data_IF_076580057804
#
_entry.id   IF_076580057804
#
_cell.length_a   1.000
_cell.length_b   1.000
_cell.length_c   1.000
_cell.angle_alpha   90.00
_cell.angle_beta   90.00
_cell.angle_gamma   90.00
#
_symmetry.space_group_name_H-M   'P 1'
#
loop_
_entity.id
_entity.type
_entity.pdbx_description
1 polymer ?
#
# COMPACT_ATOMS: atom_id res chain seq x y z
N UNK A 1 -18.13 -10.00 25.96
CA UNK A 1 -20.11 -10.35 24.98
C UNK A 1 -19.85 -9.51 23.69
N UNK A 2 -19.39 -10.33 23.00
CA UNK A 2 -18.44 -9.81 21.61
C UNK A 2 -19.44 -10.80 20.60
N UNK A 3 -20.20 -11.30 20.04
CA UNK A 3 -20.99 -11.95 19.76
C UNK A 3 -22.23 -11.07 19.17
N UNK A 4 -22.40 -9.97 19.37
CA UNK A 4 -24.24 -9.19 18.84
C UNK A 4 -23.31 -8.28 17.30
N UNK A 5 -22.09 -8.20 17.62
CA UNK A 5 -21.28 -7.02 17.15
C UNK A 5 -21.11 -7.59 15.80
N UNK A 6 -20.56 -8.66 15.71
CA UNK A 6 -20.36 -9.91 14.33
C UNK A 6 -21.22 -10.06 13.82
N UNK A 7 -22.02 -10.21 14.18
CA UNK A 7 -23.65 -10.72 12.89
C UNK A 7 -24.53 -9.40 12.58
N UNK A 8 -23.81 -8.41 13.41
CA UNK A 8 -24.57 -6.86 12.95
C UNK A 8 -23.59 -6.13 11.76
N UNK A 9 -22.15 -6.57 11.89
CA UNK A 9 -21.60 -6.12 10.62
C UNK A 9 -21.16 -6.94 9.33
N UNK A 10 -22.08 -8.24 9.86
CA UNK A 10 -22.03 -9.08 8.76
C UNK A 10 -23.04 -8.65 8.01
N UNK A 11 -24.39 -8.35 8.57
CA UNK A 11 -25.57 -7.80 7.87
C UNK A 11 -25.20 -6.56 7.45
N UNK A 12 -24.00 -5.64 7.41
CA UNK A 12 -24.31 -4.24 7.14
C UNK A 12 -23.20 -4.60 5.85
N UNK A 13 -22.17 -5.30 5.91
CA UNK A 13 -21.39 -6.11 4.79
C UNK A 13 -22.41 -6.57 3.76
N UNK A 14 -22.85 -7.67 4.21
CA UNK A 14 -24.12 -8.49 3.49
C UNK A 14 -24.98 -7.71 2.86
N UNK A 15 -24.74 -6.15 2.79
CA UNK A 15 -26.36 -5.51 2.56
C UNK A 15 -26.17 -4.70 1.47
N UNK A 16 -24.49 -4.56 1.23
CA UNK A 16 -23.91 -3.55 0.16
C UNK A 16 -23.41 -4.24 -0.50
N UNK A 17 -23.80 -5.09 -1.64
CA UNK A 17 -23.48 -5.28 -2.98
C UNK A 17 -23.12 -4.73 -4.27
N UNK A 18 -21.74 -4.80 -4.72
CA UNK A 18 -21.17 -3.57 -5.82
C UNK A 18 -20.40 -2.77 -5.11
N UNK A 19 -20.95 -1.55 -6.05
CA UNK A 19 -19.72 -0.65 -6.32
C UNK A 19 -19.20 0.72 -5.11
N UNK A 20 -20.79 0.43 -4.52
CA UNK A 20 -20.97 1.66 -3.20
C UNK A 20 -20.37 1.99 -2.47
N UNK A 21 -19.41 0.50 -1.91
CA UNK A 21 -18.81 0.97 -0.35
C UNK A 21 -17.14 1.45 -0.57
N UNK A 22 -16.65 0.85 -1.93
CA UNK A 22 -15.82 1.31 -2.72
C UNK A 22 -15.94 3.30 -2.89
N UNK A 23 -16.95 3.63 -3.46
CA UNK A 23 -17.04 4.86 -3.96
C UNK A 23 -17.08 5.72 -2.99
N UNK A 24 -17.81 5.03 -1.52
CA UNK A 24 -17.91 5.60 -0.66
C UNK A 24 -16.66 5.72 -0.05
N UNK A 25 -16.03 4.85 0.47
CA UNK A 25 -14.67 4.91 0.92
C UNK A 25 -13.48 6.34 0.01
N UNK A 26 -13.58 6.05 -1.14
CA UNK A 26 -12.94 6.68 -2.05
C UNK A 26 -13.50 8.58 -1.49
N UNK A 27 -14.99 8.94 -1.31
CA UNK A 27 -15.08 10.40 -1.34
C UNK A 27 -14.57 10.42 0.42
N UNK A 28 -14.50 9.73 1.03
CA UNK A 28 -14.23 10.60 2.17
C UNK A 28 -12.57 10.32 2.67
N UNK A 29 -11.98 9.94 1.38
CA UNK A 29 -10.49 10.26 1.72
C UNK A 29 -9.88 10.64 0.49
N UNK A 30 -10.65 11.34 -0.76
CA UNK A 30 -9.94 11.86 -1.70
C UNK A 30 -9.06 13.08 -1.22
N UNK A 31 -9.29 13.90 -0.35
CA UNK A 31 -8.23 14.95 0.37
C UNK A 31 -6.93 14.22 0.85
N UNK A 32 -6.52 13.80 1.51
CA UNK A 32 -5.45 12.81 1.46
C UNK A 32 -4.85 12.34 0.47
N UNK A 33 -5.47 11.42 -0.35
CA UNK A 33 -4.83 11.43 -1.56
C UNK A 33 -4.52 12.23 -2.31
N UNK A 34 -5.56 13.51 -2.84
CA UNK A 34 -5.02 14.39 -3.73
C UNK A 34 -3.80 15.03 -2.79
N UNK A 35 -3.59 15.21 -1.82
CA UNK A 35 -2.67 16.09 -0.59
C UNK A 35 -1.24 14.84 -1.39
N UNK A 36 -1.20 13.97 -1.14
CA UNK A 36 -0.05 13.15 -1.33
C UNK A 36 0.59 12.70 -2.78
N UNK A 37 -0.31 13.02 -4.02
CA UNK A 37 -0.19 13.15 -5.10
C UNK A 37 0.32 13.85 -5.72
N UNK A 38 0.05 15.27 -5.11
CA UNK A 38 0.21 16.66 -5.38
C UNK A 38 2.02 16.29 -4.59
N UNK A 39 2.28 16.36 -3.35
CA UNK A 39 4.01 15.90 -2.85
C UNK A 39 4.71 15.29 -3.84
N UNK A 40 4.06 13.75 -4.80
CA UNK A 40 4.42 12.80 -5.50
C UNK A 40 5.39 13.74 -6.60
N UNK A 41 4.13 14.77 -7.57
CA UNK A 41 4.02 15.49 -8.13
C UNK A 41 5.41 16.45 -7.97
N UNK A 42 5.24 17.22 -6.88
CA UNK A 42 6.12 18.62 -6.74
C UNK A 42 7.77 17.56 -6.40
N UNK A 43 7.66 16.19 -5.75
CA UNK A 43 9.06 15.81 -5.70
C UNK A 43 9.71 15.60 -6.69
N UNK A 44 8.75 14.79 -8.04
CA UNK A 44 9.15 14.58 -9.37
C UNK A 44 9.71 15.76 -10.00
N UNK A 45 9.21 17.03 -10.03
CA UNK A 45 9.32 18.26 -10.59
C UNK A 45 10.42 19.37 -9.73
N UNK A 46 10.57 19.19 -8.34
CA UNK A 46 11.92 19.28 -7.89
C UNK A 46 13.30 18.63 -8.52
N UNK A 47 12.85 17.16 -8.05
CA UNK A 47 14.36 16.04 -8.69
C UNK A 47 14.76 16.87 -9.99
N UNK A 48 14.18 17.50 -10.76
CA UNK A 48 14.67 17.65 -12.13
C UNK A 48 14.72 18.77 -12.39
N UNK A 49 14.30 20.12 -11.26
CA UNK A 49 14.24 21.17 -11.87
C UNK A 49 15.64 21.85 -10.65
N UNK A 50 15.97 21.12 -8.87
CA UNK A 50 16.77 21.32 -8.29
C UNK A 50 17.95 20.34 -7.77
N UNK A 51 19.35 21.00 -8.10
CA UNK A 51 20.49 19.99 -7.98
C UNK A 51 20.76 19.62 -6.58
N UNK A 52 19.85 20.60 -5.48
CA UNK A 52 20.29 20.03 -4.18
C UNK A 52 19.60 18.75 -4.05
N UNK A 53 18.35 18.88 -4.81
CA UNK A 53 17.21 17.57 -4.35
C UNK A 53 17.59 16.38 -5.33
N UNK A 54 17.85 16.62 -6.27
CA UNK A 54 18.54 15.50 -7.20
C UNK A 54 19.93 14.40 -6.20
N UNK A 55 20.74 15.42 -5.98
CA UNK A 55 21.77 15.14 -5.06
C UNK A 55 21.67 14.31 -3.84
N UNK A 56 20.38 15.02 -3.08
CA UNK A 56 19.97 13.94 -2.13
C UNK A 56 19.68 12.68 -2.56
N UNK A 57 18.28 12.46 -3.52
CA UNK A 57 17.86 11.61 -3.68
C UNK A 57 18.93 10.47 -4.54
N UNK A 58 19.96 10.74 -5.17
CA UNK A 58 20.88 10.03 -5.24
C UNK A 58 21.75 9.50 -4.39
N UNK A 59 22.07 10.35 -3.23
CA UNK A 59 22.60 9.45 -2.12
C UNK A 59 21.47 8.54 -1.66
N UNK A 60 20.16 8.34 -1.63
CA UNK A 60 19.38 7.45 -1.58
C UNK A 60 19.53 6.73 -2.02
N UNK A 61 19.58 6.58 -3.04
CA UNK A 61 19.70 5.87 -4.69
C UNK A 61 20.61 4.78 -4.23
N UNK A 62 21.96 4.98 -3.56
CA UNK A 62 23.18 4.53 -3.77
C UNK A 62 22.88 3.87 -2.25
N UNK A 63 22.71 4.37 -1.11
CA UNK A 63 22.23 3.41 -0.32
C UNK A 63 21.18 2.41 -0.47
N UNK A 64 19.81 2.21 -1.24
CA UNK A 64 19.47 1.32 -1.78
C UNK A 64 19.95 0.05 -2.56
N UNK A 65 20.91 0.86 -3.39
CA UNK A 65 21.67 0.12 -4.37
C UNK A 65 22.39 -0.90 -3.74
N UNK A 66 23.59 -0.46 -2.67
CA UNK A 66 24.46 -1.00 -1.82
C UNK A 66 23.55 -2.03 -0.77
N UNK A 67 22.45 -1.88 0.07
CA UNK A 67 21.64 -2.43 0.34
C UNK A 67 21.03 -3.82 -0.12
N UNK A 68 20.69 -3.28 -1.04
CA UNK A 68 19.76 -4.93 -2.47
C UNK A 68 18.31 -5.23 -1.62
N UNK A 69 18.49 -6.34 -1.63
CA UNK A 69 17.12 -6.74 -1.15
C UNK A 69 16.79 -6.76 0.74
N UNK A 70 17.78 -6.87 1.02
CA UNK A 70 17.86 -6.82 2.53
C UNK A 70 17.55 -5.64 2.75
N UNK A 71 17.38 -4.38 1.77
CA UNK A 71 17.44 -3.01 2.14
C UNK A 71 15.85 -2.44 1.80
N UNK A 72 15.52 -3.27 0.68
CA UNK A 72 14.04 -2.88 0.12
C UNK A 72 12.91 -3.88 1.32
N UNK A 73 13.59 -5.28 2.25
CA UNK A 73 12.32 -5.28 3.05
C UNK A 73 12.65 -5.05 3.87
N UNK A 74 13.75 -4.23 4.64
CA UNK A 74 13.90 -3.74 5.70
C UNK A 74 13.31 -2.18 5.99
N UNK A 75 13.32 -1.58 4.70
CA UNK A 75 13.00 -0.40 4.41
C UNK A 75 11.42 0.08 4.30
N UNK A 76 10.77 -1.03 4.08
CA UNK A 76 9.43 -0.90 3.64
C UNK A 76 8.80 -2.05 4.53
N UNK A 77 8.84 -2.64 5.75
CA UNK A 77 8.65 -2.68 6.88
C UNK A 77 8.76 -1.77 7.25
N UNK A 78 9.72 -0.77 7.66
CA UNK A 78 9.37 0.61 8.54
C UNK A 78 8.45 1.36 8.07
N UNK A 79 8.37 1.85 6.46
CA UNK A 79 7.68 2.62 6.38
C UNK A 79 6.12 2.38 6.47
N UNK A 80 6.00 0.76 6.13
CA UNK A 80 4.57 0.46 6.03
C UNK A 80 4.05 0.01 7.75
N UNK A 81 4.60 -0.15 8.57
CA UNK A 81 4.64 -0.34 9.85
C UNK A 81 5.18 0.41 11.30
N UNK A 82 6.60 0.38 11.25
CA UNK A 82 7.50 0.80 12.25
C UNK A 82 6.96 2.58 12.32
N UNK A 83 7.03 3.23 10.92
CA UNK A 83 6.81 4.22 11.34
C UNK A 83 5.11 4.70 11.29
N UNK A 84 4.41 4.26 10.99
CA UNK A 84 2.82 4.71 11.54
C UNK A 84 3.17 3.75 12.88
N UNK A 85 3.49 3.24 13.89
CA UNK A 85 3.41 2.57 15.20
C UNK A 85 3.99 3.92 16.08
N UNK A 86 4.90 4.13 15.35
CA UNK A 86 6.16 5.58 16.26
C UNK A 86 4.72 6.62 15.79
N UNK A 87 4.39 6.85 15.01
CA UNK A 87 3.42 8.16 14.75
C UNK A 87 2.27 7.44 16.06
N UNK A 88 1.97 6.78 15.90
CA UNK A 88 0.58 6.33 16.76
C UNK A 88 1.29 6.41 18.52
N UNK A 89 2.46 6.58 18.65
CA UNK A 89 3.19 6.08 19.96
C UNK A 89 3.23 8.24 20.19
N UNK A 90 3.37 9.00 19.14
CA UNK A 90 3.96 10.37 19.52
C UNK A 90 2.31 10.98 19.72
N UNK A 91 1.24 10.51 18.87
CA UNK A 91 -0.25 10.90 19.26
C UNK A 91 -0.86 10.58 20.48
N UNK A 92 -0.17 9.61 20.71
CA UNK A 92 -1.13 8.78 22.01
C UNK A 92 -1.97 8.13 21.72
N UNK A 93 -1.97 7.52 20.33
CA UNK A 93 -3.37 6.67 20.17
C UNK A 93 -3.23 5.18 20.87
N UNK A 94 -4.65 5.22 21.27
CA UNK A 94 -4.49 3.70 22.03
C UNK A 94 -4.76 2.35 21.36
N UNK A 95 -4.84 2.65 19.89
CA UNK A 95 -5.30 1.38 18.95
C UNK A 95 -3.56 0.77 18.20
N UNK A 96 -2.98 0.18 19.19
CA UNK A 96 -1.50 -0.30 18.78
C UNK A 96 -1.53 -1.71 18.93
N UNK A 97 -0.59 -1.80 17.83
CA UNK A 97 -0.28 -3.59 17.60
C UNK A 97 0.36 -4.55 18.50
N UNK A 98 0.32 -5.23 19.22
CA UNK A 98 0.84 -6.08 19.94
C UNK A 98 1.80 -6.62 19.31
N UNK A 99 2.93 -7.27 19.60
CA UNK A 99 4.03 -7.51 19.65
C UNK A 99 4.42 -8.82 18.49
N UNK A 100 3.20 -9.63 18.97
CA UNK A 100 3.31 -10.80 17.14
C UNK A 100 2.49 -9.86 15.97
N UNK A 101 1.48 -8.89 16.61
CA UNK A 101 0.70 -8.51 15.29
C UNK A 101 2.01 -7.28 14.41
N UNK A 102 2.63 -7.23 15.67
CA UNK A 102 4.01 -6.02 14.89
C UNK A 102 4.95 -7.07 13.89
N UNK A 103 5.45 -7.77 14.52
CA UNK A 103 6.37 -8.46 13.77
C UNK A 103 5.64 -9.10 12.67
N UNK A 104 4.42 -9.78 12.78
CA UNK A 104 3.71 -10.26 12.07
C UNK A 104 3.59 -9.46 10.56
N UNK A 105 2.97 -7.53 10.74
CA UNK A 105 2.68 -6.99 9.42
C UNK A 105 4.21 -6.67 9.32
N UNK A 106 5.15 -6.66 10.15
CA UNK A 106 6.94 -6.39 9.95
C UNK A 106 7.33 -6.99 8.46
N UNK A 107 6.87 -8.26 8.76
CA UNK A 107 7.06 -9.47 7.70
C UNK A 107 6.25 -9.17 6.40
N UNK A 108 4.61 -8.60 6.86
CA UNK A 108 4.22 -8.91 5.55
C UNK A 108 4.60 -8.10 4.71
N UNK A 109 5.00 -6.85 5.05
CA UNK A 109 5.44 -5.19 4.49
C UNK A 109 7.09 -5.73 4.03
N UNK A 110 7.41 -6.31 4.62
CA UNK A 110 9.04 -7.00 4.35
C UNK A 110 8.64 -7.44 2.77
N UNK A 111 8.51 -8.69 3.12
CA UNK A 111 7.98 -9.39 2.27
C UNK A 111 7.43 -8.18 0.58
N UNK A 112 6.53 -7.36 1.15
CA UNK A 112 6.09 -6.82 -0.03
C UNK A 112 7.13 -5.90 -0.69
N UNK A 113 7.99 -5.43 0.16
CA UNK A 113 8.90 -4.36 -0.16
C UNK A 113 9.81 -5.72 -0.87
N UNK A 114 9.78 -6.49 -1.29
CA UNK A 114 10.55 -7.61 -2.21
C UNK A 114 9.87 -7.74 -3.07
N UNK A 115 8.46 -7.79 -3.17
CA UNK A 115 7.68 -8.29 -4.46
C UNK A 115 7.81 -7.06 -5.37
N UNK A 116 7.29 -5.66 -4.73
CA UNK A 116 7.89 -4.25 -5.29
C UNK A 116 9.55 -4.01 -5.98
N UNK A 117 10.18 -4.36 -5.44
CA UNK A 117 11.75 -4.22 -5.94
C UNK A 117 11.83 -5.03 -7.18
N UNK A 118 11.33 -6.22 -6.84
CA UNK A 118 11.41 -7.31 -7.92
C UNK A 118 10.38 -7.00 -9.13
N UNK A 119 9.50 -6.51 -9.15
CA UNK A 119 8.18 -5.71 -10.14
C UNK A 119 9.11 -4.63 -10.49
N UNK A 120 9.50 -4.02 -10.09
CA UNK A 120 10.19 -2.46 -11.15
C UNK A 120 11.77 -2.90 -11.47
N UNK A 121 12.11 -3.60 -11.25
CA UNK A 121 13.15 -4.39 -12.33
C UNK A 121 12.49 -5.33 -13.47
N UNK A 122 11.44 -5.59 -13.18
CA UNK A 122 10.96 -7.11 -14.35
C UNK A 122 10.18 -5.55 -15.37
N UNK A 123 9.26 -4.64 -14.85
CA UNK A 123 8.70 -3.69 -16.07
C UNK A 123 9.81 -2.93 -16.23
N UNK A 124 11.23 -2.65 -15.70
CA UNK A 124 12.58 -2.24 -16.56
C UNK A 124 12.96 -3.12 -17.47
N UNK A 125 13.21 -4.50 -17.04
CA UNK A 125 13.20 -5.34 -18.54
C UNK A 125 12.15 -5.28 -18.95
N UNK A 126 11.01 -5.06 -18.98
CA UNK A 126 10.34 -5.41 -20.21
C UNK A 126 9.31 -4.19 -20.71
N UNK A 127 10.03 -2.79 -20.51
CA UNK A 127 9.59 -2.08 -20.83
C UNK A 127 9.91 -0.49 -21.07
N UNK A 128 11.93 -1.27 -20.58
CA UNK A 128 12.68 -0.10 -20.64
C UNK A 128 12.64 0.39 -19.13
N UNK A 129 14.06 1.30 -18.98
CA UNK A 129 14.34 1.88 -17.45
C UNK A 129 14.01 3.65 -18.09
N UNK A 130 13.74 4.37 -19.46
CA UNK A 130 13.63 4.84 -19.64
C UNK A 130 12.22 6.07 -18.83
N UNK A 131 12.18 6.89 -18.53
CA UNK A 131 11.00 8.27 -17.95
C UNK A 131 10.42 8.66 -19.18
N UNK A 132 9.99 8.54 -20.48
CA UNK A 132 9.10 8.72 -21.15
C UNK A 132 7.81 8.11 -20.53
N UNK A 133 6.86 9.23 -21.57
CA UNK A 133 5.39 9.06 -21.29
C UNK A 133 5.38 7.64 -21.55
N UNK A 134 5.47 7.03 -22.61
CA UNK A 134 5.08 5.51 -23.44
C UNK A 134 5.84 4.21 -22.02
N UNK A 135 7.09 4.48 -22.15
CA UNK A 135 7.53 3.67 -20.84
C UNK A 135 6.71 4.09 -19.81
N UNK A 136 6.56 4.96 -19.13
CA UNK A 136 5.61 5.74 -17.91
C UNK A 136 4.41 4.84 -18.02
N UNK A 137 3.69 5.20 -18.70
CA UNK A 137 2.40 4.22 -19.08
C UNK A 137 2.11 3.11 -18.69
N UNK A 138 3.06 2.13 -19.87
CA UNK A 138 3.19 0.52 -19.76
C UNK A 138 3.26 0.48 -18.86
N UNK A 139 4.31 0.55 -18.30
CA UNK A 139 4.22 0.34 -16.78
C UNK A 139 3.19 0.36 -15.73
N UNK A 140 2.81 1.81 -15.79
CA UNK A 140 1.49 1.97 -14.88
C UNK A 140 0.15 0.68 -15.18
N UNK A 141 0.31 0.52 -16.45
CA UNK A 141 -1.17 -0.16 -16.67
C UNK A 141 -0.45 -1.45 -16.46
N UNK A 142 0.94 -2.33 -16.78
CA UNK A 142 1.08 -3.34 -16.29
C UNK A 142 1.09 -3.75 -14.60
N UNK A 143 1.16 -2.68 -14.08
CA UNK A 143 1.21 -2.73 -12.45
C UNK A 143 -0.26 -2.49 -11.69
N UNK A 144 -1.02 -2.23 -12.58
CA UNK A 144 -2.18 -1.71 -11.81
C UNK A 144 -3.23 -2.46 -12.73
N UNK A 145 -3.29 -3.14 -13.53
CA UNK A 145 -4.34 -4.02 -14.45
C UNK A 145 -3.65 -5.53 -14.11
N UNK A 146 -2.39 -6.00 -13.98
CA UNK A 146 -2.28 -7.37 -13.74
C UNK A 146 -1.41 -7.55 -12.33
N UNK A 147 -0.58 -6.31 -11.87
CA UNK A 147 0.37 -7.08 -10.39
C UNK A 147 -0.99 -6.64 -9.27
N UNK A 148 -1.33 -5.42 -9.62
CA UNK A 148 -2.31 -4.97 -8.44
C UNK A 148 -3.46 -6.23 -8.18
N UNK A 149 -4.18 -6.36 -9.18
CA UNK A 149 -5.13 -7.53 -9.29
C UNK A 149 -4.69 -9.26 -8.63
N UNK A 150 -3.71 -9.73 -9.30
CA UNK A 150 -3.00 -10.92 -9.06
C UNK A 150 -2.29 -11.45 -8.26
N UNK A 151 -1.50 -9.78 -8.17
CA UNK A 151 -0.37 -10.30 -6.94
C UNK A 151 -0.36 -9.22 -5.80
N UNK A 152 -0.18 -8.51 -5.76
CA UNK A 152 -0.55 -7.53 -4.79
C UNK A 152 -2.08 -7.05 -3.81
N UNK A 153 -2.88 -7.51 -4.61
CA UNK A 153 -4.44 -7.69 -3.80
C UNK A 153 -4.50 -8.90 -3.39
N UNK A 154 -4.46 -10.23 -3.88
CA UNK A 154 -4.24 -11.73 -3.30
C UNK A 154 -3.74 -11.45 -2.15
N UNK A 155 -2.11 -11.09 -1.97
CA UNK A 155 -1.12 -11.56 -1.41
C UNK A 155 -1.86 -10.80 -0.08
N UNK A 156 -1.79 -9.46 -0.30
CA UNK A 156 -2.55 -8.88 1.30
C UNK A 156 -3.58 -9.03 1.83
N UNK A 157 -4.64 -9.20 0.89
CA UNK A 157 -6.15 -10.10 1.87
C UNK A 157 -5.93 -11.21 2.18
N UNK A 158 -5.10 -12.21 1.72
CA UNK A 158 -4.73 -13.42 2.24
C UNK A 158 -3.90 -13.48 3.54
N UNK A 159 -2.59 -12.48 3.60
CA UNK A 159 -2.01 -12.40 5.05
C UNK A 159 -2.69 -11.92 6.15
N UNK A 160 -3.69 -10.86 5.43
CA UNK A 160 -4.61 -10.46 6.96
C UNK A 160 -5.88 -11.69 7.32
N UNK A 161 -6.30 -12.10 6.52
CA UNK A 161 -7.29 -13.36 6.75
C UNK A 161 -6.46 -14.33 7.52
N UNK A 162 -5.14 -15.05 7.13
CA UNK A 162 -4.40 -15.30 7.72
C UNK A 162 -4.14 -14.77 9.28
N UNK A 163 -3.97 -13.72 9.16
CA UNK A 163 -3.89 -13.41 11.07
C UNK A 163 -5.02 -12.80 11.97
N UNK A 164 -5.74 -12.66 10.94
CA UNK A 164 -7.19 -12.86 11.67
C UNK A 164 -8.17 -13.85 12.20
N UNK A 165 -7.73 -14.74 11.84
CA UNK A 165 -7.95 -16.69 11.74
C UNK A 165 -6.65 -17.31 12.34
N UNK A 166 -6.08 -16.51 13.38
CA UNK A 166 -5.07 -17.08 14.45
C UNK A 166 -3.61 -18.12 13.74
N UNK A 167 -3.50 -17.36 12.41
CA UNK A 167 -2.82 -18.39 11.55
C UNK A 167 -3.09 -19.77 11.07
N UNK A 168 -4.89 -20.09 11.17
CA UNK A 168 -5.17 -21.10 10.97
C UNK A 168 -5.88 -21.22 8.96
N UNK A 169 -4.61 -21.73 8.44
CA UNK A 169 -5.45 -22.32 6.95
C UNK A 169 -6.68 -22.91 6.37
N UNK A 170 -7.06 -23.86 7.43
CA UNK A 170 -7.88 -24.62 7.44
C UNK A 170 -9.37 -23.28 7.19
N UNK A 171 -9.33 -22.35 8.57
CA UNK A 171 -10.41 -21.48 8.52
C UNK A 171 -10.19 -19.76 7.44
N UNK A 172 -9.06 -19.97 6.88
CA UNK A 172 -9.03 -18.99 5.41
C UNK A 172 -9.68 -19.47 4.46
N UNK A 173 -9.15 -20.87 4.60
CA UNK A 173 -9.75 -21.63 3.31
C UNK A 173 -11.71 -22.06 3.18
N UNK A 174 -12.46 -22.17 4.36
CA UNK A 174 -13.71 -21.80 4.51
C UNK A 174 -13.97 -20.60 4.50
N UNK A 175 -13.63 -19.38 4.81
CA UNK A 175 -14.06 -18.55 4.48
C UNK A 175 -13.96 -18.04 2.71
N UNK A 176 -12.68 -18.21 2.26
CA UNK A 176 -13.19 -18.11 0.82
C UNK A 176 -14.04 -18.91 0.09
N UNK A 177 -14.17 -20.16 0.66
CA UNK A 177 -15.21 -21.01 0.24
C UNK A 177 -16.83 -20.35 0.05
N UNK A 178 -17.15 -19.40 1.89
CA UNK A 178 -17.81 -18.38 1.47
C UNK A 178 -18.83 -17.45 0.43
N UNK A 179 -17.07 -16.73 0.38
CA UNK A 179 -17.20 -15.59 -0.12
C UNK A 179 -15.30 -15.60 -1.02
N UNK A 180 -15.87 -15.58 -2.32
CA UNK A 180 -14.53 -15.82 -3.34
C UNK A 180 -13.83 -14.53 -2.99
N UNK A 181 -12.46 -15.12 -3.22
CA UNK A 181 -11.19 -14.09 -2.74
C UNK A 181 -11.00 -12.36 -3.81
N UNK A 182 -11.58 -13.07 -4.68
CA UNK A 182 -11.90 -11.41 -5.56
C UNK A 182 -12.88 -10.79 -5.09
N UNK A 183 -14.42 -11.04 -5.11
CA UNK A 183 -15.38 -9.93 -4.42
C UNK A 183 -14.55 -9.14 -2.59
N UNK A 184 -13.62 -10.00 -2.16
CA UNK A 184 -13.04 -9.64 -1.10
C UNK A 184 -12.28 -8.07 -1.64
N UNK A 185 -11.34 -8.48 -2.74
CA UNK A 185 -10.40 -7.61 -3.40
C UNK A 185 -10.65 -6.40 -4.10
N UNK A 186 -11.92 -6.91 -4.50
CA UNK A 186 -12.20 -6.00 -5.68
C UNK A 186 -12.74 -4.13 -4.82
N UNK A 187 -13.31 -4.15 -3.66
CA UNK A 187 -13.65 -2.71 -3.17
C UNK A 187 -12.24 -1.64 -2.75
N UNK A 188 -11.01 -2.98 -2.20
CA UNK A 188 -10.00 -2.54 -1.99
C UNK A 188 -8.98 -1.99 -3.41
N UNK A 189 -9.30 -2.68 -4.46
CA UNK A 189 -9.05 -2.54 -5.74
C UNK A 189 -9.05 -0.96 -6.85
N UNK A 190 -10.68 -0.90 -6.45
CA UNK A 190 -10.90 0.77 -6.47
C UNK A 190 -10.78 1.94 -5.61
N UNK A 191 -10.54 1.82 -4.17
CA UNK A 191 -9.57 2.72 -4.03
C UNK A 191 -8.30 2.58 -4.23
N UNK A 192 -7.70 1.45 -4.16
CA UNK A 192 -5.97 1.40 -4.45
C UNK A 192 -5.76 1.91 -5.73
N UNK A 193 -6.33 1.88 -6.92
CA UNK A 193 -6.63 2.70 -8.62
C UNK A 193 -6.55 4.05 -8.09
N UNK A 194 -7.61 4.17 -7.80
CA UNK A 194 -7.46 5.78 -7.39
C UNK A 194 -6.18 6.33 -6.59
N UNK A 195 -5.75 5.80 -5.79
CA UNK A 195 -4.43 6.40 -5.43
C UNK A 195 -2.89 6.04 -5.89
N UNK A 196 -3.12 5.13 -5.77
CA UNK A 196 -1.54 4.30 -6.85
C UNK A 196 -1.58 4.61 -8.24
N UNK A 197 -2.53 4.54 -9.11
CA UNK A 197 -2.39 4.97 -10.33
C UNK A 197 -1.51 6.15 -10.86
N UNK A 198 -2.35 7.65 -10.32
CA UNK A 198 -1.77 8.87 -10.52
C UNK A 198 -0.45 9.06 -9.54
N UNK A 199 -0.31 8.00 -8.27
CA UNK A 199 0.90 8.02 -7.55
C UNK A 199 2.33 6.99 -8.60
N UNK A 200 2.12 5.96 -8.82
CA UNK A 200 3.09 5.66 -9.78
C UNK A 200 3.02 5.64 -11.15
N UNK A 201 1.92 6.45 -11.33
CA UNK A 201 2.63 7.25 -12.54
C UNK A 201 4.26 8.23 -12.20
N UNK A 202 3.93 8.70 -11.36
CA UNK A 202 4.93 10.19 -10.49
C UNK A 202 6.09 8.75 -10.24
N UNK A 203 5.88 7.76 -9.66
CA UNK A 203 7.01 7.10 -9.22
C UNK A 203 7.81 6.60 -10.73
N UNK A 204 6.96 6.21 -11.35
CA UNK A 204 7.97 5.46 -13.18
C UNK A 204 8.44 6.33 -14.00
N UNK A 205 8.08 7.97 -13.75
CA UNK A 205 8.75 9.03 -14.20
C UNK A 205 9.91 9.28 -13.34
N UNK A 206 10.29 8.90 -12.29
CA UNK A 206 11.52 8.85 -12.10
C UNK A 206 12.88 7.70 -11.92
N UNK A 207 14.04 8.01 -12.47
CA UNK A 207 14.93 6.94 -12.91
C UNK A 207 14.86 5.94 -12.14
N UNK A 208 15.29 4.82 -13.00
CA UNK A 208 14.80 3.50 -12.27
C UNK A 208 15.27 3.14 -10.87
N UNK A 209 16.51 3.54 -10.58
CA UNK A 209 17.26 3.53 -9.70
C UNK A 209 16.30 4.38 -8.43
N UNK A 210 15.57 5.29 -8.22
CA UNK A 210 14.84 5.93 -7.83
C UNK A 210 13.63 5.59 -7.38
N UNK A 211 12.95 4.76 -8.27
CA UNK A 211 11.53 4.59 -7.93
C UNK A 211 11.26 4.23 -7.31
N UNK A 212 11.85 2.80 -6.35
CA UNK A 212 11.82 2.41 -5.24
C UNK A 212 12.26 3.19 -3.89
N UNK A 213 12.91 4.15 -4.11
CA UNK A 213 13.02 4.92 -3.31
C UNK A 213 11.78 6.18 -3.33
N UNK A 214 11.40 6.72 -4.41
CA UNK A 214 9.71 7.43 -4.13
C UNK A 214 9.20 6.57 -3.61
N UNK A 215 8.83 5.09 -4.20
CA UNK A 215 8.17 4.23 -3.42
C UNK A 215 7.54 3.86 -1.54
N UNK A 216 8.85 4.35 -0.96
CA UNK A 216 9.10 3.66 0.16
C UNK A 216 8.61 5.20 0.71
N UNK A 217 8.64 6.54 0.62
CA UNK A 217 7.99 7.48 0.84
C UNK A 217 6.60 7.61 0.53
N UNK A 218 6.20 6.95 -0.57
CA UNK A 218 4.41 6.77 -0.88
C UNK A 218 3.63 5.74 -0.09
N UNK A 219 4.66 4.78 0.10
CA UNK A 219 4.11 3.64 1.26
C UNK A 219 4.24 4.27 2.55
N UNK A 220 4.75 4.79 2.92
CA UNK A 220 4.68 5.73 4.21
C UNK A 220 3.58 6.30 4.91
N UNK A 221 3.56 7.48 3.76
CA UNK A 221 2.02 7.87 3.66
C UNK A 221 0.70 7.70 3.62
N UNK A 222 0.84 6.34 2.56
CA UNK A 222 -0.60 5.36 2.82
C UNK A 222 -0.16 4.56 3.76
N UNK A 223 0.58 4.30 4.34
CA UNK A 223 0.46 3.44 5.82
C UNK A 223 -0.19 4.27 7.08
N UNK A 224 -0.07 5.74 7.21
CA UNK A 224 -0.55 6.54 7.88
C UNK A 224 -1.83 6.68 7.43
N UNK A 225 -2.10 7.24 6.00
CA UNK A 225 -3.84 7.13 6.19
C UNK A 225 -4.65 6.15 6.33
N UNK A 226 -4.15 4.93 6.34
CA UNK A 226 -4.81 3.89 6.72
C UNK A 226 -5.67 3.65 7.97
N UNK A 227 -4.43 4.28 8.84
CA UNK A 227 -4.33 4.36 10.48
C UNK A 227 -5.80 5.38 10.40
N UNK A 228 -5.33 6.93 10.11
CA UNK A 228 -6.49 7.44 10.03
C UNK A 228 -8.08 7.13 9.85
N UNK A 229 -7.79 6.64 8.50
CA UNK A 229 -9.16 6.10 8.09
C UNK A 229 -9.99 5.04 8.88
N UNK A 230 -8.89 3.80 9.67
CA UNK A 230 -10.01 3.32 10.30
C UNK A 230 -10.25 3.76 11.80
N UNK A 231 -9.56 4.71 12.15
CA UNK A 231 -9.79 5.70 13.12
C UNK A 231 -10.87 6.36 12.78
N UNK A 232 -11.46 7.33 11.64
CA UNK A 232 -12.61 7.78 11.41
C UNK A 232 -13.87 7.32 11.29
N UNK A 233 -13.34 5.75 10.77
CA UNK A 233 -14.82 4.95 10.82
C UNK A 233 -15.55 4.17 12.15
N UNK A 234 -14.72 4.24 13.22
CA UNK A 234 -14.66 3.82 14.09
C UNK A 234 -15.10 5.19 15.18
N UNK A 235 -15.11 6.38 15.07
CA UNK A 235 -15.42 7.86 15.69
C UNK A 235 -16.68 8.16 15.43
N UNK A 236 -17.65 7.75 13.52
CA UNK A 236 -18.58 7.88 13.23
C UNK A 236 -19.65 6.96 13.43
N UNK A 237 -18.75 5.91 14.74
CA UNK A 237 -19.89 4.97 15.22
C UNK A 237 -20.11 5.36 16.56
N UNK A 238 -19.97 6.06 17.41
CA UNK A 238 -19.83 6.53 18.75
C UNK A 238 -20.90 7.81 18.73
#
# INVERSE_FOLDING_TARGET
>A
MPLRSAKRLEKVLARERGWAPGIRALKDQIRPFLLIQACVVGLVVAYYNLPAVASFAETLAKLKEQGGLPFAFIATAFAGVILPELFKVATKDQHRLKRGELVFMFLVFGFNGLIVDTLYRLLGMLFGNENDFKTVALKVIADQSLAAPLVFMPYFVLMVLWGHHGFSVQAVRQELKKEPLFRKIWPALIVGWAFWIPALSGIYAMPQKLQFVLFLFVEAAWSLIIIHVAKSMNEAKS
#
